data_IF_644888563170
#
_entry.id   IF_644888563170
#
_cell.length_a   1.000
_cell.length_b   1.000
_cell.length_c   1.000
_cell.angle_alpha   90.00
_cell.angle_beta   90.00
_cell.angle_gamma   90.00
#
_symmetry.space_group_name_H-M   'P 1'
#
loop_
_entity.id
_entity.type
_entity.pdbx_description
1 polymer ?
#
# COMPACT_ATOMS: atom_id res chain seq x y z
N UNK A 1 24.76 6.22 -7.60
CA UNK A 1 23.28 6.10 -8.10
C UNK A 1 22.71 4.71 -7.87
N UNK A 2 22.70 3.76 -6.24
CA UNK A 2 22.39 3.06 -6.09
C UNK A 2 20.89 2.34 -6.17
N UNK A 3 20.40 1.39 -7.09
CA UNK A 3 18.92 0.58 -7.54
C UNK A 3 18.73 0.55 -6.24
N UNK A 4 18.02 1.21 -5.19
CA UNK A 4 17.27 0.24 -4.45
C UNK A 4 16.08 0.30 -4.83
N UNK A 5 15.81 -0.91 -5.93
CA UNK A 5 14.94 -2.38 -5.75
C UNK A 5 15.24 -2.60 -4.53
N UNK A 6 14.00 -2.54 -3.56
CA UNK A 6 14.01 -4.04 -2.97
C UNK A 6 13.37 -5.18 -4.06
N UNK A 7 14.45 -6.05 -4.02
CA UNK A 7 13.80 -7.14 -4.32
C UNK A 7 12.98 -8.04 -3.01
N UNK A 8 12.19 -8.51 -3.10
CA UNK A 8 12.13 -9.49 -2.08
C UNK A 8 11.13 -8.45 -1.11
N UNK A 9 9.64 -8.27 -1.47
CA UNK A 9 8.53 -8.69 -0.27
C UNK A 9 7.30 -9.68 -1.12
N UNK A 10 7.92 -10.51 -1.46
CA UNK A 10 7.10 -11.71 -2.11
C UNK A 10 7.32 -13.24 -0.79
N UNK A 11 8.44 -13.54 -0.34
CA UNK A 11 9.10 -14.44 0.17
C UNK A 11 7.88 -14.90 1.32
N UNK A 12 7.85 -14.01 2.20
CA UNK A 12 6.70 -14.08 3.52
C UNK A 12 5.08 -14.64 2.78
N UNK A 13 4.10 -14.01 1.78
CA UNK A 13 3.28 -14.17 1.19
C UNK A 13 2.98 -15.83 0.73
N UNK A 14 4.43 -15.77 -0.17
CA UNK A 14 4.64 -17.46 -0.10
C UNK A 14 4.31 -18.35 0.93
N UNK A 15 5.22 -17.72 2.09
CA UNK A 15 5.30 -18.98 3.42
C UNK A 15 3.99 -18.94 4.30
N UNK A 16 2.93 -17.55 4.06
CA UNK A 16 2.12 -17.68 4.69
C UNK A 16 0.74 -18.43 4.06
N UNK A 17 0.99 -18.25 3.02
CA UNK A 17 -0.25 -18.89 2.03
C UNK A 17 -0.03 -20.49 2.14
N UNK A 18 1.35 -20.64 2.17
CA UNK A 18 1.54 -22.63 2.49
C UNK A 18 1.29 -23.04 3.62
N UNK A 19 1.28 -22.23 4.48
CA UNK A 19 1.05 -22.57 6.18
C UNK A 19 -0.67 -22.58 6.56
N UNK A 20 -0.95 -21.48 5.85
CA UNK A 20 -2.38 -21.53 6.16
C UNK A 20 -3.36 -22.82 4.90
N UNK A 21 -2.70 -23.36 3.61
CA UNK A 21 -3.13 -24.10 2.88
C UNK A 21 -2.72 -25.70 3.89
N UNK A 22 -1.67 -25.87 4.85
CA UNK A 22 -1.31 -26.80 5.08
C UNK A 22 -2.09 -26.80 6.47
N UNK A 23 -2.75 -26.01 7.34
CA UNK A 23 -3.72 -25.71 8.40
C UNK A 23 -5.07 -26.12 7.83
N UNK A 24 -5.12 -25.39 6.75
CA UNK A 24 -6.72 -25.78 6.25
C UNK A 24 -7.04 -27.30 5.97
N UNK A 25 -5.91 -28.06 5.24
CA UNK A 25 -6.43 -29.64 5.10
C UNK A 25 -6.13 -30.20 6.90
N UNK A 26 -5.79 -30.01 7.48
CA UNK A 26 -5.99 -30.18 9.14
C UNK A 26 -7.27 -30.12 9.85
N UNK A 27 -7.69 -28.92 9.76
CA UNK A 27 -8.85 -28.20 9.96
C UNK A 27 -9.93 -29.03 9.19
N UNK A 28 -9.55 -29.62 8.03
CA UNK A 28 -11.34 -30.11 7.22
C UNK A 28 -11.20 -31.89 7.53
N UNK A 29 -9.83 -32.10 8.01
CA UNK A 29 -9.78 -33.30 8.95
C UNK A 29 -10.52 -33.58 10.33
N UNK A 30 -10.64 -32.28 10.75
CA UNK A 30 -11.21 -32.01 12.04
C UNK A 30 -13.10 -31.69 12.56
N UNK A 31 -12.85 -31.11 10.97
CA UNK A 31 -14.53 -30.53 11.11
C UNK A 31 -15.44 -31.59 10.64
N UNK A 32 -15.09 -32.49 10.32
CA UNK A 32 -16.17 -33.88 10.24
C UNK A 32 -16.76 -34.51 11.14
N UNK A 33 -16.54 -33.89 12.78
CA UNK A 33 -16.69 -34.67 13.92
C UNK A 33 -17.94 -33.80 14.57
N UNK A 34 -17.69 -32.76 14.69
CA UNK A 34 -19.04 -31.83 15.68
C UNK A 34 -19.32 -30.54 14.92
N UNK A 35 -20.28 -30.12 14.42
CA UNK A 35 -21.12 -28.91 14.40
C UNK A 35 -22.22 -29.15 13.96
N UNK A 36 -23.50 -28.38 14.71
CA UNK A 36 -24.76 -28.55 14.32
C UNK A 36 -25.52 -27.91 12.73
N UNK A 37 -26.53 -28.30 12.23
CA UNK A 37 -26.66 -27.80 11.14
C UNK A 37 -27.13 -26.46 10.96
N UNK A 38 -27.85 -26.08 12.08
CA UNK A 38 -28.48 -24.40 11.93
C UNK A 38 -26.97 -23.54 11.64
N UNK A 39 -26.03 -23.53 12.17
CA UNK A 39 -25.14 -22.36 12.54
C UNK A 39 -24.20 -22.41 10.58
N UNK A 40 -24.14 -23.45 10.58
CA UNK A 40 -23.58 -23.71 9.21
C UNK A 40 -23.50 -22.67 8.00
N UNK A 41 -24.88 -22.53 7.86
CA UNK A 41 -25.76 -21.77 6.67
C UNK A 41 -24.94 -20.44 6.35
N UNK A 42 -25.14 -19.65 7.36
CA UNK A 42 -24.36 -17.95 8.05
C UNK A 42 -22.66 -18.20 7.54
N UNK A 43 -22.09 -19.42 8.58
CA UNK A 43 -20.58 -19.57 8.33
C UNK A 43 -19.72 -20.04 7.03
N UNK A 44 -20.76 -20.92 5.90
CA UNK A 44 -20.45 -21.26 5.04
C UNK A 44 -20.66 -20.43 3.98
N UNK A 45 -21.16 -19.19 3.42
CA UNK A 45 -21.12 -18.00 3.13
C UNK A 45 -19.94 -17.31 3.12
N UNK A 46 -19.99 -17.13 4.18
CA UNK A 46 -18.30 -16.12 4.71
C UNK A 46 -17.20 -17.24 4.08
N UNK A 47 -17.41 -17.90 4.40
CA UNK A 47 -15.86 -18.96 4.09
C UNK A 47 -15.55 -19.23 1.99
N UNK A 48 -16.81 -19.24 1.68
CA UNK A 48 -16.95 -19.30 0.14
C UNK A 48 -16.59 -17.85 -0.06
N UNK A 49 -16.99 -17.00 0.46
CA UNK A 49 -16.64 -15.44 0.04
C UNK A 49 -15.06 -15.07 0.09
N UNK A 50 -14.21 -16.02 1.40
CA UNK A 50 -12.95 -15.49 1.36
C UNK A 50 -12.36 -16.16 0.61
N UNK A 51 -12.51 -18.06 -0.08
CA UNK A 51 -11.88 -18.95 -0.89
C UNK A 51 -12.61 -17.94 -1.94
N UNK A 52 -13.43 -17.54 -2.60
CA UNK A 52 -13.73 -17.04 -3.75
C UNK A 52 -12.14 -15.44 -4.21
N UNK A 53 -11.95 -14.93 -2.76
CA UNK A 53 -10.92 -13.86 -2.70
C UNK A 53 -9.83 -14.14 -3.29
N UNK A 54 -9.04 -15.82 -2.36
CA UNK A 54 -8.23 -16.21 -2.45
C UNK A 54 -7.87 -16.61 -3.52
N UNK A 55 -8.82 -17.28 -4.24
CA UNK A 55 -9.09 -17.48 -5.91
C UNK A 55 -8.91 -16.36 -6.87
N UNK A 56 -9.54 -16.21 -6.61
CA UNK A 56 -9.14 -14.58 -7.84
C UNK A 56 -8.31 -13.69 -7.16
N UNK A 57 -7.06 -13.83 -6.49
CA UNK A 57 -5.64 -13.03 -6.28
C UNK A 57 -6.36 -11.70 -6.09
N UNK A 58 -7.13 -10.66 -5.43
CA UNK A 58 -6.68 -9.36 -5.86
C UNK A 58 -5.54 -8.75 -5.46
N UNK A 59 -4.50 -8.72 -6.21
CA UNK A 59 -3.86 -7.65 -5.76
C UNK A 59 -4.35 -6.63 -6.15
N UNK A 60 -4.45 -5.76 -4.83
CA UNK A 60 -4.18 -4.30 -4.64
C UNK A 60 -2.87 -3.53 -4.90
N UNK A 61 -2.59 -3.31 -6.47
CA UNK A 61 -1.14 -2.65 -6.44
C UNK A 61 -1.64 -1.04 -6.56
N UNK A 62 -1.11 -0.52 -5.73
CA UNK A 62 -1.65 1.05 -6.22
C UNK A 62 -0.94 1.73 -7.02
N UNK A 63 -1.34 3.29 -7.67
CA UNK A 63 -0.64 3.84 -8.39
C UNK A 63 0.41 4.66 -8.06
N UNK A 64 1.28 4.72 -8.61
CA UNK A 64 2.32 5.73 -8.54
C UNK A 64 2.55 6.55 -9.33
N UNK A 65 1.43 7.85 -8.66
CA UNK A 65 1.74 9.03 -9.24
C UNK A 65 3.36 9.95 -9.09
N UNK A 66 3.62 10.71 -10.45
CA UNK A 66 4.92 10.99 -10.77
C UNK A 66 4.45 12.76 -9.92
N UNK A 67 5.22 13.17 -9.22
CA UNK A 67 4.62 14.58 -8.82
C UNK A 67 5.33 15.45 -9.98
N UNK A 68 4.21 16.84 -10.13
CA UNK A 68 4.86 17.41 -11.26
C UNK A 68 4.64 17.12 -12.95
N UNK A 69 4.41 15.51 -13.06
CA UNK A 69 4.14 14.83 -14.35
C UNK A 69 5.75 15.05 -14.94
N UNK A 70 5.98 15.35 -16.23
CA UNK A 70 7.70 15.26 -16.61
C UNK A 70 8.32 16.61 -16.21
N UNK A 71 7.87 17.69 -15.61
CA UNK A 71 8.79 18.43 -14.53
C UNK A 71 9.21 18.16 -13.11
N UNK A 72 8.89 17.23 -12.56
CA UNK A 72 8.80 16.42 -11.39
C UNK A 72 8.96 17.86 -10.26
N UNK A 73 9.58 17.78 -8.90
CA UNK A 73 9.75 18.13 -8.12
C UNK A 73 10.23 19.38 -7.67
N UNK A 74 9.87 20.89 -8.43
CA UNK A 74 10.80 22.03 -8.70
C UNK A 74 9.90 23.38 -8.25
N UNK A 75 10.61 24.09 -8.27
CA UNK A 75 9.79 25.78 -7.44
C UNK A 75 9.42 26.31 -8.29
N UNK A 76 9.57 25.91 -9.85
CA UNK A 76 9.69 26.80 -10.79
C UNK A 76 8.92 26.43 -11.86
N UNK A 77 7.64 26.37 -12.30
CA UNK A 77 6.80 26.46 -13.82
C UNK A 77 5.48 24.96 -13.36
N UNK A 78 5.26 24.56 -12.30
CA UNK A 78 4.26 23.48 -11.50
C UNK A 78 3.13 24.32 -11.09
N UNK A 79 1.99 24.22 -11.45
CA UNK A 79 1.04 24.30 -10.32
C UNK A 79 0.48 23.24 -9.85
N UNK A 80 1.21 22.70 -8.15
CA UNK A 80 0.75 21.92 -8.07
C UNK A 80 -0.46 21.43 -7.55
N UNK A 81 -1.26 22.48 -7.30
CA UNK A 81 -2.37 22.72 -6.31
C UNK A 81 -3.76 21.60 -7.57
N UNK A 82 -3.59 22.38 -8.89
CA UNK A 82 -3.89 22.00 -9.99
C UNK A 82 -3.44 20.43 -10.62
N UNK A 83 -2.34 19.99 -10.34
CA UNK A 83 -1.59 18.70 -10.18
C UNK A 83 -2.53 17.65 -9.49
N UNK A 84 -2.21 18.26 -7.99
CA UNK A 84 -3.06 17.74 -7.11
C UNK A 84 -4.65 17.08 -7.50
N UNK A 85 -5.31 18.46 -7.49
CA UNK A 85 -6.81 18.78 -7.93
C UNK A 85 -7.11 17.57 -9.39
N UNK A 86 -6.39 16.74 -10.55
CA UNK A 86 -6.24 16.41 -11.29
C UNK A 86 -6.34 14.96 -11.12
N UNK A 87 -6.13 14.33 -9.52
CA UNK A 87 -6.18 12.96 -9.28
C UNK A 87 -6.71 12.47 -8.37
N UNK A 88 -7.24 11.34 -8.33
CA UNK A 88 -8.02 10.56 -7.45
C UNK A 88 -6.46 9.63 -6.63
N UNK A 89 -6.16 9.96 -5.40
CA UNK A 89 -5.59 9.05 -4.47
C UNK A 89 -6.00 8.46 -4.03
N UNK A 90 -5.80 7.10 -3.86
CA UNK A 90 -6.01 5.66 -3.14
C UNK A 90 -5.14 5.28 -1.83
N UNK A 91 -5.87 4.76 -1.04
CA UNK A 91 -5.14 3.83 -0.34
C UNK A 91 -4.55 3.00 -0.96
N UNK A 92 -3.01 2.58 -0.85
CA UNK A 92 -1.92 1.63 -1.70
C UNK A 92 -1.41 2.61 -2.40
N UNK A 93 -1.74 3.88 -3.13
CA UNK A 93 -1.17 4.21 -4.20
C UNK A 93 0.36 4.80 -3.52
N UNK A 94 0.93 5.40 -4.53
CA UNK A 94 2.72 6.12 -3.89
C UNK A 94 3.03 7.17 -4.51
N UNK A 95 3.24 7.86 -4.19
CA UNK A 95 4.00 9.39 -4.73
C UNK A 95 5.49 9.25 -5.29
N UNK A 96 5.68 9.56 -6.17
CA UNK A 96 7.40 9.68 -6.57
C UNK A 96 7.72 10.87 -7.02
N UNK A 97 8.90 11.38 -5.92
CA UNK A 97 9.20 12.98 -6.16
C UNK A 97 10.60 12.47 -7.23
N UNK A 98 10.82 13.40 -7.57
CA UNK A 98 12.07 13.57 -9.40
C UNK A 98 12.34 15.10 -8.63
N UNK A 99 13.83 15.22 -8.01
CA UNK A 99 14.51 16.06 -7.94
C UNK A 99 15.63 16.16 -7.91
N UNK A 100 16.52 17.35 -8.12
CA UNK A 100 18.06 17.01 -7.68
C UNK A 100 17.97 17.83 -5.76
N UNK A 101 18.49 16.56 -5.10
CA UNK A 101 18.76 16.35 -3.70
C UNK A 101 19.78 17.69 -3.27
N UNK A 102 20.44 18.29 -3.81
CA UNK A 102 21.23 19.28 -3.73
C UNK A 102 20.08 20.80 -3.62
N UNK A 103 19.73 20.87 -4.33
CA UNK A 103 18.82 21.82 -4.20
C UNK A 103 17.15 21.72 -2.86
N UNK A 104 16.87 20.35 -3.27
CA UNK A 104 15.54 20.16 -3.00
C UNK A 104 15.14 18.59 -1.86
N UNK A 105 14.25 19.11 -0.65
CA UNK A 105 14.01 18.24 -0.20
C UNK A 105 12.56 17.83 -0.37
N UNK A 106 12.04 16.28 0.29
CA UNK A 106 10.74 16.10 0.89
C UNK A 106 10.56 15.39 2.36
N UNK A 107 9.76 16.76 2.65
CA UNK A 107 9.17 16.83 4.08
C UNK A 107 7.50 16.67 4.09
N UNK A 108 7.22 15.19 5.32
CA UNK A 108 6.08 15.51 5.25
C UNK A 108 5.40 16.13 6.39
N UNK A 109 4.57 16.59 6.16
CA UNK A 109 4.15 18.03 7.17
C UNK A 109 2.80 18.11 7.67
N UNK A 110 2.56 18.59 8.97
CA UNK A 110 0.79 18.49 9.38
C UNK A 110 0.16 19.56 8.47
N UNK A 111 -1.17 19.90 8.76
CA UNK A 111 -2.22 20.73 7.43
C UNK A 111 -1.47 21.97 8.66
N UNK A 112 -1.22 22.03 9.99
CA UNK A 112 -0.70 23.18 10.81
C UNK A 112 0.43 23.83 10.26
N UNK A 113 1.81 22.53 10.11
CA UNK A 113 2.70 23.12 9.57
C UNK A 113 2.85 23.49 8.31
N UNK A 114 2.10 23.04 7.63
CA UNK A 114 2.08 23.27 6.30
C UNK A 114 1.64 24.82 5.92
N UNK A 115 0.50 25.64 6.24
CA UNK A 115 -0.03 26.55 7.05
C UNK A 115 1.27 27.80 7.24
N UNK A 116 1.93 27.29 8.38
CA UNK A 116 3.00 27.89 8.95
C UNK A 116 3.64 27.75 7.73
N UNK A 117 4.63 27.28 6.98
CA UNK A 117 5.50 27.07 6.22
C UNK A 117 6.52 26.85 6.91
N UNK A 118 6.79 25.95 8.07
CA UNK A 118 7.54 25.85 9.28
C UNK A 118 6.94 24.57 9.90
N UNK A 119 8.02 23.50 9.85
CA UNK A 119 8.16 21.97 10.50
C UNK A 119 8.94 21.57 11.40
N UNK A 120 8.90 21.76 12.68
CA UNK A 120 9.49 22.24 13.61
C UNK A 120 9.93 20.16 13.98
N UNK A 121 8.67 20.02 13.38
CA UNK A 121 8.86 18.05 13.87
C UNK A 121 7.94 17.68 13.00
N UNK A 122 8.89 17.38 11.64
CA UNK A 122 8.53 16.63 10.21
C UNK A 122 7.90 15.66 11.00
N UNK A 123 6.63 14.76 9.59
CA UNK A 123 6.43 13.38 10.02
C UNK A 123 7.15 12.22 9.58
N UNK A 124 8.29 12.88 8.79
CA UNK A 124 8.91 12.46 7.65
C UNK A 124 9.64 12.81 6.70
N UNK A 125 11.14 12.80 7.07
CA UNK A 125 11.80 13.51 5.92
C UNK A 125 12.73 12.72 5.57
N UNK A 126 12.97 12.63 3.79
CA UNK A 126 13.99 11.89 2.86
C UNK A 126 14.85 12.55 2.43
N UNK A 127 16.30 12.62 3.29
CA UNK A 127 17.69 12.92 2.46
C UNK A 127 18.43 11.67 1.87
N UNK A 128 18.03 11.68 0.43
CA UNK A 128 19.16 10.77 -0.27
C UNK A 128 20.52 11.28 0.45
N UNK A 129 21.04 10.18 1.24
CA UNK A 129 22.67 10.50 1.33
C UNK A 129 23.18 10.09 -0.25
#
# INVERSE_FOLDING_TARGET
MEILEKPHSFPLFRHLIAEIMGHLNLITGWSLINVGHHEKRCKSLFTSLLILVALFGVGVEGTVHKIGNSSGWTMMGVDYQAWASSRNFQVGDSLFFEYNNEFHDVTGVTPYDFELRFSPNPLATTKLD
#
